data_IF_630668043415
#
_entry.id   IF_630668043415
#
_cell.length_a   1.000
_cell.length_b   1.000
_cell.length_c   1.000
_cell.angle_alpha   90.00
_cell.angle_beta   90.00
_cell.angle_gamma   90.00
#
_symmetry.space_group_name_H-M   'P 1'
#
loop_
_entity.id
_entity.type
_entity.pdbx_description
1 polymer ?
#
# COMPACT_ATOMS: atom_id res chain seq x y z
N UNK A 1 10.30 -38.90 -33.84
CA UNK A 1 8.66 -38.78 -33.21
C UNK A 1 9.11 -37.35 -32.55
N UNK A 2 8.95 -36.07 -32.96
CA UNK A 2 9.24 -35.13 -32.21
C UNK A 2 8.48 -34.90 -30.50
N UNK A 3 9.28 -35.10 -29.46
CA UNK A 3 8.47 -34.74 -28.45
C UNK A 3 8.08 -33.28 -27.99
N UNK A 4 7.05 -33.38 -27.92
CA UNK A 4 6.55 -32.17 -27.95
C UNK A 4 7.22 -31.79 -26.48
N UNK A 5 7.96 -30.53 -26.25
CA UNK A 5 8.79 -30.20 -24.93
C UNK A 5 6.81 -29.11 -24.23
N UNK A 6 6.64 -29.90 -23.79
CA UNK A 6 5.59 -29.09 -22.78
C UNK A 6 6.02 -29.01 -21.75
N UNK A 7 6.81 -27.63 -21.78
CA UNK A 7 7.64 -27.25 -20.24
C UNK A 7 6.54 -27.21 -19.69
N UNK A 8 5.84 -27.45 -18.51
CA UNK A 8 4.97 -27.20 -17.77
C UNK A 8 5.66 -25.89 -16.77
N UNK A 9 4.46 -24.76 -16.56
CA UNK A 9 5.19 -23.25 -15.76
C UNK A 9 4.93 -24.05 -14.36
N UNK A 10 5.92 -25.23 -13.90
CA UNK A 10 5.78 -25.54 -12.55
C UNK A 10 6.86 -24.60 -11.59
N UNK A 11 6.35 -23.17 -10.75
CA UNK A 11 6.98 -23.09 -9.90
C UNK A 11 7.79 -21.98 -9.87
N UNK A 12 7.05 -20.97 -10.44
CA UNK A 12 7.29 -19.80 -9.99
C UNK A 12 6.13 -19.05 -9.22
N UNK A 13 6.25 -18.46 -8.12
CA UNK A 13 5.08 -17.60 -7.89
C UNK A 13 4.85 -16.18 -8.62
N UNK A 14 3.90 -16.41 -9.75
CA UNK A 14 3.74 -15.67 -10.20
C UNK A 14 2.23 -14.52 -9.33
N UNK A 15 2.77 -13.71 -8.54
CA UNK A 15 1.51 -12.73 -7.94
C UNK A 15 0.85 -11.88 -9.09
N UNK A 16 -0.31 -11.69 -9.31
CA UNK A 16 -1.35 -11.62 -10.07
C UNK A 16 -1.88 -10.81 -9.46
N UNK A 17 -1.93 -9.34 -9.97
CA UNK A 17 -2.79 -8.61 -9.52
C UNK A 17 -4.12 -8.89 -10.07
N UNK A 18 -5.57 -8.14 -9.14
CA UNK A 18 -6.93 -8.78 -9.17
C UNK A 18 -7.37 -8.43 -10.75
N UNK A 19 -8.17 -9.59 -11.08
CA UNK A 19 -8.62 -8.89 -12.80
C UNK A 19 -9.25 -7.78 -12.77
N UNK A 20 -10.28 -7.36 -11.68
CA UNK A 20 -11.07 -6.43 -11.30
C UNK A 20 -10.26 -4.95 -11.45
N UNK A 21 -9.04 -5.23 -11.53
CA UNK A 21 -8.17 -3.73 -11.68
C UNK A 21 -8.06 -2.69 -12.65
N UNK A 22 -8.53 -2.04 -12.84
CA UNK A 22 -9.16 -1.14 -14.56
C UNK A 22 -7.51 -0.26 -14.39
N UNK A 23 -6.60 -1.11 -14.21
CA UNK A 23 -4.94 -0.31 -14.52
C UNK A 23 -4.78 -1.02 -15.37
N UNK A 24 -3.88 -0.43 -16.74
CA UNK A 24 -3.49 -0.90 -17.90
C UNK A 24 -1.81 -1.63 -17.38
N UNK A 25 -2.12 -2.76 -16.42
CA UNK A 25 -0.91 -3.61 -15.69
C UNK A 25 -0.75 -4.59 -17.22
N UNK A 26 0.45 -4.86 -17.45
CA UNK A 26 0.73 -5.11 -19.08
C UNK A 26 2.87 -5.77 -18.36
N UNK A 27 2.95 -7.13 -19.38
CA UNK A 27 4.29 -7.58 -18.84
C UNK A 27 4.35 -8.09 -17.43
N UNK A 28 5.72 -8.33 -17.33
CA UNK A 28 6.30 -8.95 -16.56
C UNK A 28 7.46 -7.78 -15.84
N UNK A 29 8.11 -8.35 -14.32
CA UNK A 29 9.17 -7.69 -13.58
C UNK A 29 9.62 -8.79 -13.15
N UNK A 30 11.13 -9.08 -13.17
CA UNK A 30 11.79 -9.99 -11.85
C UNK A 30 12.18 -8.85 -11.08
N UNK A 31 12.26 -9.23 -9.99
CA UNK A 31 12.73 -8.99 -9.05
C UNK A 31 14.08 -9.51 -8.11
N UNK A 32 14.94 -8.56 -7.67
CA UNK A 32 16.06 -9.24 -7.52
C UNK A 32 16.25 -10.06 -6.25
N UNK A 33 16.19 -11.20 -5.55
CA UNK A 33 16.30 -11.82 -4.28
C UNK A 33 17.49 -12.07 -4.16
N UNK A 34 17.80 -12.22 -2.55
CA UNK A 34 18.64 -13.03 -2.03
C UNK A 34 18.63 -13.95 -1.10
N UNK A 35 18.94 -14.51 -0.34
CA UNK A 35 19.24 -15.99 1.08
C UNK A 35 20.11 -14.97 2.05
N UNK A 36 19.67 -14.41 3.17
CA UNK A 36 20.54 -14.05 4.06
C UNK A 36 21.55 -14.78 4.40
N UNK A 37 21.46 -16.03 4.57
CA UNK A 37 22.38 -17.15 4.93
C UNK A 37 22.88 -17.70 4.09
N UNK A 38 23.25 -17.03 2.91
CA UNK A 38 24.41 -16.93 1.21
C UNK A 38 25.30 -16.02 1.70
N UNK A 39 26.34 -16.74 0.78
CA UNK A 39 27.69 -15.88 1.14
C UNK A 39 27.67 -14.08 0.30
N UNK A 40 26.42 -13.71 -0.23
CA UNK A 40 25.87 -12.72 -0.38
C UNK A 40 25.92 -11.23 0.38
N UNK A 41 26.27 -10.01 0.82
CA UNK A 41 25.48 -9.16 1.50
C UNK A 41 24.06 -9.09 1.05
N UNK A 42 23.54 -9.84 2.07
CA UNK A 42 21.94 -9.66 1.98
C UNK A 42 20.72 -8.93 2.76
N UNK A 43 20.03 -7.36 2.29
CA UNK A 43 19.24 -6.63 3.00
C UNK A 43 18.16 -6.92 2.85
N UNK A 44 17.20 -6.26 4.03
CA UNK A 44 15.74 -7.04 4.16
C UNK A 44 15.35 -5.11 3.19
N UNK A 45 14.61 -5.70 2.52
CA UNK A 45 13.64 -4.81 1.43
C UNK A 45 12.98 -3.32 2.53
N UNK A 46 12.80 -3.53 3.76
CA UNK A 46 11.99 -3.02 4.07
C UNK A 46 13.18 -1.66 5.06
N UNK A 47 14.16 -2.33 5.22
CA UNK A 47 15.25 -1.55 5.72
C UNK A 47 16.21 -0.57 4.08
N UNK A 48 16.35 -1.16 2.96
CA UNK A 48 16.65 -0.78 2.01
C UNK A 48 15.54 0.36 1.50
N UNK A 49 14.68 -0.18 1.51
CA UNK A 49 13.44 1.07 1.26
C UNK A 49 13.21 2.65 2.18
N UNK A 50 13.97 2.67 3.43
CA UNK A 50 13.95 3.61 4.23
C UNK A 50 15.71 4.32 3.84
N UNK A 51 16.46 3.11 4.06
CA UNK A 51 17.77 3.77 3.63
C UNK A 51 17.91 4.72 2.26
N UNK A 52 17.44 4.32 1.07
CA UNK A 52 17.28 4.66 -0.44
C UNK A 52 16.07 5.83 -0.47
N UNK A 53 15.14 6.20 0.06
CA UNK A 53 14.10 7.02 0.58
C UNK A 53 14.94 8.93 1.34
N UNK A 54 15.69 8.13 2.16
CA UNK A 54 16.79 9.27 2.74
C UNK A 54 17.80 9.23 2.00
N UNK A 55 17.69 8.98 0.63
CA UNK A 55 18.56 9.87 -0.26
C UNK A 55 18.26 10.21 -1.42
N UNK A 56 17.17 10.14 -1.24
CA UNK A 56 15.92 10.95 -2.01
C UNK A 56 16.13 12.57 -1.99
N UNK A 57 17.04 13.43 -3.45
CA UNK A 57 17.37 14.94 -3.10
C UNK A 57 16.40 15.81 -2.23
N UNK A 58 16.48 16.14 -1.43
CA UNK A 58 15.64 17.28 -0.31
C UNK A 58 15.63 18.46 -1.69
N UNK A 59 14.51 19.26 -1.40
CA UNK A 59 13.98 21.17 -2.31
C UNK A 59 13.26 21.73 -1.30
N UNK A 60 13.98 22.74 -1.67
CA UNK A 60 13.36 23.80 -0.32
C UNK A 60 12.20 24.62 -1.56
N UNK A 61 11.74 23.74 -2.27
CA UNK A 61 10.46 24.09 -3.29
C UNK A 61 9.28 23.06 -3.48
N UNK A 62 9.91 21.95 -3.43
CA UNK A 62 8.89 20.53 -3.16
C UNK A 62 9.32 19.69 -2.50
N UNK A 63 8.01 19.61 -1.56
CA UNK A 63 7.51 18.97 -0.34
C UNK A 63 8.15 17.38 -0.74
N UNK A 64 8.75 16.47 -0.37
CA UNK A 64 8.50 14.83 -0.86
C UNK A 64 8.34 14.42 0.60
N UNK A 65 7.12 13.43 0.37
CA UNK A 65 6.96 12.67 0.73
C UNK A 65 6.41 11.29 0.55
N UNK A 66 7.56 10.48 1.11
CA UNK A 66 7.53 8.92 1.33
C UNK A 66 6.36 7.73 1.74
N UNK A 67 5.70 7.44 0.77
CA UNK A 67 4.80 6.70 1.83
C UNK A 67 4.43 5.14 1.04
N UNK A 68 3.82 3.96 1.63
CA UNK A 68 2.86 2.95 1.01
C UNK A 68 1.81 3.24 0.41
N UNK A 69 1.62 2.96 -0.79
CA UNK A 69 0.29 3.22 -1.54
C UNK A 69 -0.38 1.83 -2.68
N UNK A 70 -1.97 2.04 -2.52
CA UNK A 70 -2.34 1.45 -3.90
C UNK A 70 -2.90 2.65 -4.89
N UNK A 71 -3.41 2.23 -6.07
CA UNK A 71 -4.26 3.44 -6.57
C UNK A 71 -5.16 4.25 -5.63
N UNK A 72 -5.57 2.90 -4.76
CA UNK A 72 -6.72 3.84 -3.90
C UNK A 72 -6.85 4.40 -2.56
N UNK A 73 -5.30 4.11 -2.15
CA UNK A 73 -5.11 4.48 -0.42
C UNK A 73 -3.55 4.18 -0.34
N UNK A 74 -3.40 5.70 0.90
CA UNK A 74 -2.15 5.77 1.44
C UNK A 74 -2.07 5.28 2.88
N UNK A 75 -0.67 5.19 3.53
CA UNK A 75 -0.15 4.19 4.41
C UNK A 75 0.56 4.84 5.61
N UNK A 76 0.31 4.85 6.31
CA UNK A 76 1.53 5.71 6.95
C UNK A 76 2.23 4.40 7.78
N UNK A 77 3.40 4.57 8.59
CA UNK A 77 4.07 3.53 9.16
C UNK A 77 3.92 2.83 10.37
N UNK A 78 2.71 2.74 10.57
CA UNK A 78 2.10 1.63 11.01
C UNK A 78 1.45 0.83 10.21
N UNK A 79 1.70 1.13 8.87
CA UNK A 79 0.43 0.77 7.72
C UNK A 79 -0.99 0.69 8.06
N UNK A 80 -1.49 2.00 8.65
CA UNK A 80 -2.61 2.19 8.68
C UNK A 80 -3.25 3.25 7.55
N UNK A 81 -4.10 3.25 6.72
CA UNK A 81 -4.94 4.24 6.15
C UNK A 81 -4.91 5.37 6.58
N UNK A 82 -3.79 6.21 5.61
CA UNK A 82 -3.98 7.45 5.72
C UNK A 82 -4.87 8.30 5.01
N UNK A 83 -5.86 8.69 5.65
CA UNK A 83 -7.21 9.48 4.50
C UNK A 83 -6.36 11.31 3.96
N UNK A 84 -6.93 11.05 2.73
CA UNK A 84 -6.67 12.52 2.08
C UNK A 84 -6.25 13.80 2.33
N UNK A 85 -7.73 13.86 3.51
CA UNK A 85 -8.09 14.92 4.43
C UNK A 85 -6.85 15.05 5.58
N UNK A 86 -6.71 14.05 6.43
CA UNK A 86 -5.97 14.03 7.29
C UNK A 86 -4.46 14.21 6.93
N UNK A 87 -3.76 13.74 5.46
CA UNK A 87 -2.75 14.27 5.16
C UNK A 87 -2.36 15.43 4.67
N UNK A 88 -3.91 16.12 4.12
CA UNK A 88 -4.11 17.52 3.66
C UNK A 88 -4.29 18.61 5.06
N UNK A 89 -4.64 18.22 6.13
CA UNK A 89 -4.40 18.59 7.40
C UNK A 89 -2.93 18.93 8.05
N UNK A 90 -2.28 17.64 7.44
CA UNK A 90 -0.68 17.69 7.72
C UNK A 90 0.28 18.77 7.56
N UNK A 91 -0.15 18.65 6.09
CA UNK A 91 0.47 19.42 5.48
C UNK A 91 0.21 20.79 5.25
N UNK A 92 -0.79 21.46 5.37
CA UNK A 92 -1.64 23.06 5.71
C UNK A 92 -0.23 23.77 6.32
N UNK A 93 -0.20 23.68 6.91
CA UNK A 93 1.17 24.50 7.90
C UNK A 93 2.32 24.03 7.71
N UNK A 94 2.99 22.81 6.70
CA UNK A 94 3.98 23.35 6.00
C UNK A 94 4.32 23.79 4.53
N UNK A 95 2.94 24.43 4.05
CA UNK A 95 2.77 25.33 2.77
C UNK A 95 3.11 27.21 3.19
N UNK A 96 4.38 27.03 3.39
CA UNK A 96 4.28 28.22 4.21
C UNK A 96 5.17 29.52 3.42
N UNK A 97 4.34 29.37 2.23
CA UNK A 97 5.22 30.17 0.21
C UNK A 97 5.81 29.82 -0.43
N UNK A 98 7.20 29.13 0.42
CA UNK A 98 8.23 28.56 -0.18
C UNK A 98 8.27 27.51 -0.97
N UNK A 99 7.00 26.25 -0.71
CA UNK A 99 7.18 25.13 -1.42
C UNK A 99 5.92 25.37 -2.34
N UNK A 100 6.18 25.22 -3.60
CA UNK A 100 5.71 25.43 -4.80
C UNK A 100 4.27 24.01 -4.96
N UNK A 101 5.15 22.98 -5.01
CA UNK A 101 4.65 21.54 -5.07
C UNK A 101 5.06 20.73 -4.21
N UNK A 102 4.43 19.30 -3.90
CA UNK A 102 4.39 18.29 -3.34
C UNK A 102 4.44 16.92 -4.20
N UNK A 103 5.38 16.20 -3.54
CA UNK A 103 5.74 15.08 -4.48
C UNK A 103 5.47 13.65 -3.55
N UNK A 104 4.32 13.07 -4.24
CA UNK A 104 4.29 11.86 -2.99
C UNK A 104 5.06 10.24 -3.57
N UNK A 105 5.97 9.90 -3.32
CA UNK A 105 6.70 8.88 -3.51
C UNK A 105 6.04 7.62 -3.01
N UNK A 106 5.15 6.93 -3.79
CA UNK A 106 4.43 5.75 -3.25
C UNK A 106 3.81 4.96 -4.66
N UNK A 107 3.63 4.05 -4.60
CA UNK A 107 3.36 3.13 -5.81
C UNK A 107 1.94 3.61 -5.98
N UNK A 108 1.49 3.88 -7.59
CA UNK A 108 0.27 4.72 -8.12
C UNK A 108 -0.45 5.67 -7.69
N UNK A 109 0.05 6.14 -7.05
CA UNK A 109 -0.03 7.76 -6.11
C UNK A 109 -0.99 8.30 -7.39
N UNK A 110 0.05 9.01 -8.26
CA UNK A 110 -0.65 9.69 -9.48
C UNK A 110 -1.59 8.94 -10.57
N UNK A 111 -1.88 7.59 -10.19
CA UNK A 111 -2.84 6.81 -11.13
C UNK A 111 -4.31 6.66 -10.84
N UNK A 112 -5.55 7.17 -11.46
CA UNK A 112 -6.62 6.90 -10.87
C UNK A 112 -7.19 5.64 -11.08
N UNK A 113 -7.82 4.96 -10.00
CA UNK A 113 -8.04 3.36 -9.63
C UNK A 113 -8.75 3.24 -11.29
N UNK A 114 -10.07 4.18 -11.26
CA UNK A 114 -11.12 3.33 -12.16
C UNK A 114 -11.30 4.86 -12.80
N UNK A 115 -12.63 4.37 -14.14
CA UNK A 115 -12.56 5.50 -14.42
C UNK A 115 -13.99 6.76 -13.66
N UNK A 116 -13.60 7.75 -13.66
CA UNK A 116 -14.11 8.56 -12.95
C UNK A 116 -13.44 8.81 -11.27
N UNK A 117 -12.80 8.34 -11.23
CA UNK A 117 -12.21 8.31 -9.62
C UNK A 117 -10.85 9.14 -9.83
N UNK A 118 -10.68 10.64 -9.13
CA UNK A 118 -9.00 10.83 -9.06
C UNK A 118 -8.40 10.36 -8.49
N UNK A 119 -7.24 10.40 -9.00
CA UNK A 119 -5.82 9.83 -8.54
C UNK A 119 -5.40 10.27 -7.06
N UNK A 120 -4.68 9.78 -6.16
CA UNK A 120 -4.47 10.09 -4.91
C UNK A 120 -3.89 11.10 -4.97
N UNK A 121 -3.15 11.86 -5.69
CA UNK A 121 -2.45 13.13 -6.19
C UNK A 121 -3.22 14.35 -6.86
N UNK A 122 -4.67 13.94 -7.04
CA UNK A 122 -5.32 14.65 -8.05
C UNK A 122 -6.47 14.80 -6.72
N UNK A 123 -6.48 13.92 -5.77
CA UNK A 123 -7.43 14.41 -4.64
C UNK A 123 -6.53 15.36 -3.30
N UNK A 124 -5.57 15.09 -3.33
CA UNK A 124 -4.50 15.69 -2.67
C UNK A 124 -4.65 17.21 -2.96
N UNK A 125 -4.53 17.34 -4.26
CA UNK A 125 -3.98 18.38 -4.83
C UNK A 125 -5.64 19.04 -4.59
N UNK A 126 -6.94 19.02 -4.71
CA UNK A 126 -8.00 19.15 -4.47
C UNK A 126 -8.22 19.58 -3.22
N UNK A 127 -8.25 18.92 -1.91
CA UNK A 127 -8.27 18.88 -0.50
C UNK A 127 -7.33 20.01 -0.27
N UNK A 128 -5.81 20.75 -1.04
CA UNK A 128 -5.36 21.73 -0.22
C UNK A 128 -5.24 22.78 -1.50
N UNK A 129 -6.75 22.67 -1.79
CA UNK A 129 -7.25 24.27 -2.89
C UNK A 129 -6.89 24.19 -4.41
N UNK A 130 -6.44 23.07 -4.76
CA UNK A 130 -5.78 22.98 -6.26
C UNK A 130 -4.02 23.04 -5.73
N UNK A 131 -3.64 23.00 -5.06
CA UNK A 131 -1.97 23.05 -4.64
C UNK A 131 -1.42 21.96 -5.53
N UNK A 132 -0.20 22.31 -5.94
CA UNK A 132 -0.10 21.14 -6.97
C UNK A 132 0.73 19.57 -6.22
N UNK A 133 0.31 18.87 -6.04
CA UNK A 133 0.66 17.45 -6.23
C UNK A 133 0.82 16.34 -7.23
N UNK A 134 2.25 16.24 -7.34
CA UNK A 134 2.28 14.94 -8.22
C UNK A 134 2.53 13.50 -7.34
N UNK A 135 2.39 12.26 -8.17
CA UNK A 135 2.41 11.01 -7.75
C UNK A 135 3.17 9.94 -8.56
N UNK A 136 3.89 8.79 -8.11
CA UNK A 136 4.02 7.85 -9.03
C UNK A 136 3.05 7.53 -9.95
N UNK A 137 3.62 7.04 -11.30
CA UNK A 137 2.90 6.30 -12.41
C UNK A 137 3.37 4.64 -12.46
N UNK A 138 2.99 3.71 -11.42
CA UNK A 138 2.81 2.62 -11.19
C UNK A 138 3.75 2.07 -10.04
N UNK A 139 4.05 0.71 -10.13
CA UNK A 139 5.16 0.51 -9.10
C UNK A 139 6.01 0.97 -9.00
N UNK A 140 6.50 1.43 -7.60
CA UNK A 140 7.80 2.64 -7.48
C UNK A 140 8.66 0.88 -6.96
N UNK A 141 9.86 1.82 -8.28
CA UNK A 141 11.28 1.17 -7.73
C UNK A 141 12.24 2.48 -6.68
N UNK A 142 13.10 2.32 -6.21
CA UNK A 142 14.49 3.16 -5.60
C UNK A 142 15.38 2.51 -5.79
N UNK A 143 16.39 2.58 -6.28
CA UNK A 143 17.57 2.77 -6.35
C UNK A 143 18.33 2.86 -5.01
N UNK A 144 19.42 2.49 -5.18
CA UNK A 144 20.85 2.68 -4.19
C UNK A 144 20.80 4.00 -3.83
N UNK A 145 20.68 4.90 -4.71
CA UNK A 145 20.88 6.39 -4.89
C UNK A 145 20.29 7.39 -4.78
N UNK A 146 18.98 6.76 -4.11
CA UNK A 146 17.45 7.50 -4.21
C UNK A 146 17.09 8.02 -5.49
N UNK A 147 17.29 7.76 -6.51
CA UNK A 147 16.53 7.37 -7.72
C UNK A 147 15.70 6.70 -7.60
N UNK A 148 14.61 7.22 -9.13
CA UNK A 148 13.11 6.13 -9.01
C UNK A 148 12.92 6.05 -10.27
N UNK A 149 12.29 4.84 -10.14
CA UNK A 149 11.33 4.97 -11.94
C UNK A 149 10.27 4.20 -11.28
N UNK A 150 9.33 3.99 -12.20
CA UNK A 150 7.94 3.20 -12.32
C UNK A 150 8.02 1.66 -13.11
N UNK A 151 7.23 0.57 -12.91
CA UNK A 151 6.55 -0.67 -13.92
C UNK A 151 5.23 -0.56 -13.84
N UNK A 152 4.53 -0.96 -14.64
CA UNK A 152 3.17 -1.28 -14.71
C UNK A 152 3.04 -2.94 -15.00
N UNK A 153 3.77 -3.77 -14.22
CA UNK A 153 3.83 -5.09 -14.87
C UNK A 153 2.95 -5.68 -14.17
N UNK A 154 2.12 -6.57 -14.93
CA UNK A 154 0.65 -7.41 -14.66
C UNK A 154 1.32 -8.74 -14.05
N UNK A 155 2.46 -9.15 -13.90
CA UNK A 155 3.50 -10.30 -13.39
C UNK A 155 4.33 -9.99 -12.46
N UNK A 156 4.73 -10.24 -11.19
CA UNK A 156 5.92 -10.15 -10.73
C UNK A 156 6.68 -11.17 -10.47
N UNK A 157 8.09 -11.47 -10.94
CA UNK A 157 8.25 -13.09 -11.00
C UNK A 157 9.66 -12.60 -9.59
N UNK A 158 9.63 -13.66 -8.90
CA UNK A 158 10.49 -13.41 -7.83
C UNK A 158 10.85 -15.24 -7.18
N UNK A 159 12.12 -15.41 -6.92
CA UNK A 159 12.81 -16.52 -6.39
C UNK A 159 12.28 -16.54 -4.74
N UNK A 160 11.87 -17.68 -4.69
CA UNK A 160 11.50 -18.14 -3.22
C UNK A 160 10.40 -17.42 -2.80
N UNK A 161 9.46 -17.64 -1.58
CA UNK A 161 7.96 -17.15 -0.34
C UNK A 161 8.78 -16.49 0.78
N UNK A 162 7.86 -15.42 1.06
CA UNK A 162 7.95 -15.18 2.34
C UNK A 162 8.96 -13.54 2.26
N UNK A 163 9.37 -13.12 3.42
CA UNK A 163 9.71 -11.97 3.81
C UNK A 163 11.40 -11.49 2.57
N UNK A 164 10.99 -10.20 1.62
CA UNK A 164 11.88 -9.91 0.68
C UNK A 164 13.26 -9.53 1.42
N UNK A 165 14.26 -9.90 0.55
CA UNK A 165 15.68 -9.95 0.92
C UNK A 165 15.98 -9.43 -0.40
N UNK A 166 16.99 -8.63 -0.84
CA UNK A 166 17.72 -7.86 -1.76
C UNK A 166 19.04 -8.02 -1.96
N UNK A 167 19.65 -8.58 -2.76
CA UNK A 167 21.16 -8.02 -2.66
C UNK A 167 21.94 -6.24 -2.60
N UNK A 168 22.99 -6.37 -1.49
CA UNK A 168 22.55 -4.54 -1.86
C UNK A 168 23.32 -3.95 -2.70
N UNK A 169 22.92 -2.79 -2.70
CA UNK A 169 22.82 -2.23 -4.07
C UNK A 169 21.45 -2.09 -4.98
N UNK A 170 21.06 -3.05 -4.81
CA UNK A 170 19.84 -3.67 -5.93
C UNK A 170 18.51 -3.15 -5.81
N UNK A 171 18.41 -2.16 -6.93
CA UNK A 171 16.61 -2.03 -6.83
C UNK A 171 15.69 -2.48 -5.68
N UNK A 172 15.13 -1.41 -4.91
CA UNK A 172 13.90 -2.30 -4.56
C UNK A 172 12.55 -1.38 -4.79
N UNK A 173 11.88 -2.78 -5.11
CA UNK A 173 10.39 -2.99 -5.78
C UNK A 173 9.31 -2.20 -3.75
N UNK A 174 9.20 -0.98 -3.67
CA UNK A 174 8.74 -0.81 -2.57
C UNK A 174 7.51 -1.22 -2.39
N UNK A 175 6.80 -1.63 -2.97
CA UNK A 175 5.44 -2.23 -2.63
C UNK A 175 5.71 -3.82 -2.28
N UNK A 176 6.23 -4.45 -2.56
CA UNK A 176 6.80 -5.96 -2.08
C UNK A 176 7.27 -5.31 -0.71
N UNK A 177 8.11 -4.43 -0.53
CA UNK A 177 8.52 -4.55 0.96
C UNK A 177 7.70 -5.01 2.12
N UNK A 178 6.60 -4.52 2.07
CA UNK A 178 5.18 -4.24 2.84
C UNK A 178 4.47 -5.69 2.03
N UNK A 179 4.88 -5.73 1.17
CA UNK A 179 3.65 -7.00 -0.14
C UNK A 179 4.26 -8.47 -0.07
N UNK A 180 5.46 -8.96 0.96
CA UNK A 180 5.09 -10.65 0.96
C UNK A 180 4.33 -11.05 1.59
N UNK A 181 3.69 -10.61 3.11
CA UNK A 181 2.99 -11.74 3.50
C UNK A 181 1.68 -12.10 2.48
N UNK A 182 1.05 -11.45 1.41
CA UNK A 182 0.42 -11.97 1.08
C UNK A 182 1.02 -13.43 -0.17
N UNK A 183 1.71 -13.53 0.08
CA UNK A 183 2.28 -14.53 -0.84
C UNK A 183 2.70 -15.94 0.42
N UNK A 184 2.64 -15.47 1.51
CA UNK A 184 2.46 -16.95 2.91
C UNK A 184 1.57 -16.78 3.28
N UNK A 185 0.47 -16.42 2.92
CA UNK A 185 -1.10 -16.30 3.70
C UNK A 185 -1.30 -17.55 4.50
N UNK A 186 -1.03 -18.34 3.74
CA UNK A 186 -1.36 -19.92 4.37
C UNK A 186 -0.87 -20.29 5.27
N UNK A 187 0.39 -19.94 5.49
CA UNK A 187 1.20 -19.96 6.88
C UNK A 187 1.22 -18.76 8.12
N UNK A 188 0.22 -17.83 7.90
CA UNK A 188 0.10 -16.64 8.99
C UNK A 188 -0.92 -18.05 9.89
N UNK A 189 -0.74 -17.65 11.51
CA UNK A 189 -1.57 -18.39 12.11
C UNK A 189 -3.04 -17.06 12.46
N UNK A 190 -3.95 -17.62 12.79
CA UNK A 190 -5.65 -17.54 13.41
C UNK A 190 -4.76 -16.43 14.61
N UNK A 191 -4.18 -16.72 14.95
CA UNK A 191 -3.35 -15.66 15.93
C UNK A 191 -3.05 -14.88 15.93
N UNK A 192 -2.47 -14.72 15.19
CA UNK A 192 -1.60 -13.60 14.62
C UNK A 192 -1.90 -12.15 14.05
N UNK A 193 -3.20 -11.39 14.72
CA UNK A 193 -3.64 -10.13 13.69
C UNK A 193 -2.58 -9.69 13.10
N UNK A 194 -2.18 -9.32 13.76
CA UNK A 194 -0.97 -8.05 13.23
C UNK A 194 -0.52 -8.85 11.66
N UNK A 195 -0.10 -9.85 11.93
CA UNK A 195 0.09 -10.56 10.28
C UNK A 195 -0.78 -10.63 9.60
N UNK A 196 -1.80 -11.28 9.90
CA UNK A 196 -3.15 -11.11 9.29
C UNK A 196 -3.84 -9.93 9.15
N UNK A 197 -3.15 -8.67 9.40
CA UNK A 197 -3.46 -7.16 8.77
C UNK A 197 -2.39 -6.63 7.79
N UNK A 198 -1.03 -7.50 8.03
CA UNK A 198 0.12 -6.80 6.88
C UNK A 198 -0.51 -7.82 5.59
N UNK A 199 -0.91 -9.44 5.47
CA UNK A 199 -1.34 -9.96 4.14
C UNK A 199 -2.75 -8.83 4.18
N UNK A 200 -3.68 -7.91 4.50
CA UNK A 200 -4.66 -7.12 4.00
C UNK A 200 -4.05 -6.30 3.48
N UNK A 201 -3.04 -5.62 3.81
CA UNK A 201 -1.90 -4.50 3.50
C UNK A 201 -1.34 -4.95 2.12
N UNK A 202 -0.90 -5.99 2.21
CA UNK A 202 -0.09 -6.50 0.77
C UNK A 202 -0.92 -7.09 -0.50
N UNK A 203 -2.07 -7.41 -0.21
CA UNK A 203 -3.28 -7.34 -1.02
C UNK A 203 -3.83 -6.16 -1.52
N UNK A 204 -3.68 -4.88 -0.86
CA UNK A 204 -4.39 -3.83 -1.30
C UNK A 204 -2.95 -3.52 -2.22
N UNK A 205 -1.92 -3.15 -1.80
CA UNK A 205 -0.68 -2.61 -2.30
C UNK A 205 0.08 -2.90 -3.34
N UNK A 206 0.31 -4.88 -3.17
CA UNK A 206 0.97 -5.19 -3.83
C UNK A 206 0.33 -5.94 -5.17
N UNK A 207 -0.82 -6.77 -4.40
CA UNK A 207 -1.97 -7.81 -5.66
C UNK A 207 -2.71 -6.79 -6.27
N UNK A 208 -2.86 -5.48 -5.45
CA UNK A 208 -4.07 -4.42 -6.56
C UNK A 208 -5.01 -5.47 -6.26
N UNK A 209 -5.56 -5.68 -5.18
CA UNK A 209 -7.07 -6.26 -5.08
C UNK A 209 -7.65 -5.88 -3.57
N UNK A 210 -8.39 -4.50 -3.54
CA UNK A 210 -9.06 -3.87 -2.88
C UNK A 210 -10.49 -4.99 -2.04
N UNK A 211 -10.76 -5.51 -2.97
CA UNK A 211 -12.11 -6.33 -2.06
C UNK A 211 -11.36 -7.29 -1.51
N UNK A 212 -10.46 -8.70 -1.66
CA UNK A 212 -9.71 -9.26 -0.63
C UNK A 212 -8.70 -8.62 0.11
N UNK A 213 -7.90 -7.48 0.06
CA UNK A 213 -7.53 -6.66 1.35
C UNK A 213 -9.03 -6.17 2.38
N UNK A 214 -9.87 -5.83 1.54
CA UNK A 214 -11.34 -5.69 2.76
C UNK A 214 -11.34 -6.84 3.79
N UNK A 215 -11.91 -8.25 3.14
CA UNK A 215 -11.93 -9.39 3.72
C UNK A 215 -10.69 -9.75 4.80
N UNK A 216 -9.69 -9.51 4.21
CA UNK A 216 -8.74 -9.61 4.70
C UNK A 216 -8.31 -8.60 6.54
N UNK A 217 -8.68 -7.60 6.09
CA UNK A 217 -9.05 -6.43 7.08
C UNK A 217 -9.76 -7.21 8.16
N UNK A 218 -11.32 -7.51 7.80
CA UNK A 218 -12.35 -7.84 8.65
C UNK A 218 -11.57 -9.19 9.47
N UNK A 219 -10.93 -10.05 9.16
CA UNK A 219 -10.29 -11.42 9.16
C UNK A 219 -9.65 -10.60 10.40
N UNK A 220 -8.75 -10.14 9.93
CA UNK A 220 -7.72 -9.58 11.17
C UNK A 220 -8.39 -8.65 12.24
N UNK A 221 -9.23 -8.09 12.16
CA UNK A 221 -10.08 -7.50 13.10
C UNK A 221 -10.71 -8.41 14.18
N UNK A 222 -11.84 -9.18 13.47
CA UNK A 222 -11.82 -10.60 13.99
C UNK A 222 -10.97 -10.79 15.11
N UNK A 223 -9.86 -10.74 14.45
CA UNK A 223 -8.68 -11.59 15.30
C UNK A 223 -8.24 -10.82 16.44
N UNK A 224 -8.58 -9.51 16.67
CA UNK A 224 -7.84 -8.16 17.57
C UNK A 224 -7.22 -6.88 16.81
N UNK A 225 -6.77 -7.41 15.69
CA UNK A 225 -5.96 -5.98 15.12
C UNK A 225 -6.76 -4.63 14.95
N UNK A 226 -6.82 -3.78 16.08
CA UNK A 226 -7.60 -2.77 16.14
C UNK A 226 -6.77 -1.53 14.47
N UNK A 227 -5.85 -1.48 13.86
CA UNK A 227 -5.41 -1.10 13.07
C UNK A 227 -6.46 -1.89 12.03
N UNK A 228 -6.26 -3.28 11.61
CA UNK A 228 -7.24 -3.74 10.89
C UNK A 228 -8.54 -3.14 10.19
N UNK A 229 -9.18 -3.27 12.02
CA UNK A 229 -10.78 -2.82 12.13
C UNK A 229 -10.66 -1.53 11.89
N UNK A 230 -10.05 -0.46 12.21
CA UNK A 230 -9.72 1.02 10.93
C UNK A 230 -9.74 1.15 9.76
N UNK A 231 -8.96 0.49 9.58
CA UNK A 231 -8.89 -0.09 8.16
C UNK A 231 -9.52 -0.54 6.85
N UNK A 232 -10.45 -1.50 7.43
CA UNK A 232 -11.76 -2.44 7.15
C UNK A 232 -12.69 -1.34 6.81
N UNK A 233 -12.72 -0.51 8.15
CA UNK A 233 -13.95 0.40 8.63
C UNK A 233 -13.93 1.42 7.43
N UNK A 234 -12.84 2.04 7.18
CA UNK A 234 -13.01 3.53 5.80
C UNK A 234 -13.00 2.63 4.59
N UNK A 235 -12.82 1.47 4.17
CA UNK A 235 -12.25 0.98 3.00
C UNK A 235 -14.35 0.67 2.66
N UNK A 236 -15.15 0.09 4.03
CA UNK A 236 -16.58 0.21 3.87
C UNK A 236 -17.24 1.31 3.71
N UNK A 237 -16.38 2.47 4.20
CA UNK A 237 -16.96 3.76 4.20
C UNK A 237 -16.75 4.41 2.54
N UNK A 238 -15.77 4.48 1.86
CA UNK A 238 -15.50 4.72 0.92
C UNK A 238 -16.46 3.82 -0.19
N UNK A 239 -16.63 2.90 -0.17
CA UNK A 239 -17.52 1.63 -1.17
C UNK A 239 -18.45 2.42 -0.90
N UNK A 240 -19.53 2.66 0.07
CA UNK A 240 -20.78 3.40 0.19
C UNK A 240 -21.47 2.10 -0.25
N UNK A 241 -21.96 0.88 -0.25
CA UNK A 241 -22.59 0.29 -0.64
C UNK A 241 -23.86 0.23 0.52
N UNK A 242 -24.61 -0.68 0.32
CA UNK A 242 -25.97 -0.89 1.11
C UNK A 242 -25.59 -1.64 2.47
N UNK A 243 -25.68 -0.89 3.67
CA UNK A 243 -25.19 -1.45 4.67
C UNK A 243 -23.69 -1.55 5.42
N UNK A 244 -22.90 -0.49 4.30
CA UNK A 244 -21.13 -0.65 4.65
C UNK A 244 -21.44 0.22 5.80
N UNK A 245 -21.83 1.81 5.92
CA UNK A 245 -22.08 2.45 6.88
C UNK A 245 -22.20 1.79 8.18
N UNK A 246 -23.07 0.92 8.64
CA UNK A 246 -23.46 0.45 10.19
C UNK A 246 -22.19 -0.59 10.26
N UNK A 247 -21.54 -1.30 9.33
CA UNK A 247 -20.06 -2.39 9.19
C UNK A 247 -19.21 -1.70 9.50
N UNK A 248 -19.34 -0.31 9.05
CA UNK A 248 -17.73 0.46 9.43
C UNK A 248 -18.05 0.85 10.95
N UNK A 249 -19.61 1.08 11.44
CA UNK A 249 -19.36 1.64 12.91
C UNK A 249 -19.63 0.34 13.94
N UNK A 250 -19.61 -0.28 13.40
CA UNK A 250 -19.33 -2.22 14.22
C UNK A 250 -17.63 -2.12 13.93
N UNK A 251 -17.02 -1.69 12.88
CA UNK A 251 -15.62 -2.05 13.16
C UNK A 251 -14.73 -1.47 13.97
N UNK A 252 -15.25 0.32 13.36
CA UNK A 252 -14.44 1.80 14.27
C UNK A 252 -15.01 0.76 15.89
N UNK A 253 -16.01 1.02 16.11
CA UNK A 253 -16.53 0.45 17.72
C UNK A 253 -15.26 -0.55 18.24
N UNK A 254 -15.40 -2.11 17.31
CA UNK A 254 -14.40 -2.86 17.73
C UNK A 254 -12.74 -2.58 17.90
N UNK A 255 -12.04 -1.29 16.91
CA UNK A 255 -11.08 -0.89 16.95
C UNK A 255 -10.71 0.22 18.43
N UNK A 256 -11.65 1.00 18.66
CA UNK A 256 -11.87 1.98 19.50
C UNK A 256 -11.79 0.87 21.09
N UNK A 257 -12.49 -0.20 21.29
CA UNK A 257 -12.15 -1.17 22.45
C UNK A 257 -11.44 -2.07 22.60
N UNK A 258 -10.44 -2.00 21.47
CA UNK A 258 -9.03 -2.37 21.64
C UNK A 258 -8.04 -1.29 22.12
N UNK A 259 -8.34 0.16 22.48
CA UNK A 259 -8.08 1.51 22.65
C UNK A 259 -7.15 2.03 21.00
N UNK A 260 -7.68 2.25 20.15
CA UNK A 260 -7.03 2.59 18.98
C UNK A 260 -7.90 4.21 19.08
N UNK A 261 -7.35 5.12 19.27
CA UNK A 261 -7.90 6.61 19.51
C UNK A 261 -7.90 6.82 18.01
N UNK A 262 -7.72 6.80 17.01
CA UNK A 262 -8.34 7.11 15.48
C UNK A 262 -9.65 6.15 15.67
N UNK A 263 -9.64 5.10 15.23
CA UNK A 263 -11.24 4.68 15.48
C UNK A 263 -12.05 5.28 16.64
N UNK A 264 -11.80 5.28 17.50
CA UNK A 264 -12.65 5.95 18.52
C UNK A 264 -13.07 7.28 17.59
N UNK A 265 -12.27 8.52 17.14
CA UNK A 265 -12.71 9.35 16.58
C UNK A 265 -13.28 9.78 15.67
N UNK A 266 -13.30 8.87 14.88
CA UNK A 266 -13.85 8.32 13.61
C UNK A 266 -15.11 7.64 13.78
N UNK A 267 -15.44 6.79 14.91
CA UNK A 267 -16.79 6.17 15.17
C UNK A 267 -17.90 7.46 15.89
N UNK A 268 -16.88 8.63 16.67
CA UNK A 268 -17.61 9.71 17.16
C UNK A 268 -17.79 10.44 15.73
N UNK A 269 -17.05 10.51 14.90
CA UNK A 269 -17.48 11.36 13.95
C UNK A 269 -18.82 11.32 12.69
N UNK A 270 -18.50 9.63 12.45
CA UNK A 270 -19.82 9.17 11.92
C UNK A 270 -21.13 8.84 12.44
N UNK A 271 -21.19 8.55 13.86
CA UNK A 271 -22.42 9.15 14.75
C UNK A 271 -22.88 10.37 14.47
N UNK A 272 -22.13 10.91 14.89
CA UNK A 272 -22.66 12.69 14.52
C UNK A 272 -23.03 13.09 13.45
N UNK A 273 -22.57 12.18 12.49
CA UNK A 273 -23.25 12.62 10.76
C UNK A 273 -24.53 12.58 10.60
N UNK A 274 -25.06 11.34 11.75
CA UNK A 274 -26.40 10.58 11.49
C UNK A 274 -27.65 11.39 12.02
N UNK A 275 -27.06 12.51 12.95
CA UNK A 275 -28.02 13.42 13.69
C UNK A 275 -27.93 14.83 13.31
N UNK A 276 -27.18 15.06 12.01
CA UNK A 276 -28.10 16.29 11.25
C UNK A 276 -28.85 15.56 9.80
#
# INVERSE_FOLDING_TARGET
>A
MKSTLLALCLLSPAALACGDAHLPLTGTATVPTCVPDGSAACVYAGQATRAYMEKVPDSDVILTIGLQSSPWRMYDGDLRILTVDDLAAALRPKLDGKVRGIELIGSWTGVSPQPGTSSLADRLSKALDGFAVKGEDGFLWLAADGSRRTTRQAYTLREGAGAYFLPEGEDVMVALADGWPAMVEDQVGEDEPDMLMRVAVAKDVFMLCPDEALAAYERAAGKGSAIAAYNAALMRLERNADGDRDAALVLLQRGAALGDARSQARWDAERASKAK
#
